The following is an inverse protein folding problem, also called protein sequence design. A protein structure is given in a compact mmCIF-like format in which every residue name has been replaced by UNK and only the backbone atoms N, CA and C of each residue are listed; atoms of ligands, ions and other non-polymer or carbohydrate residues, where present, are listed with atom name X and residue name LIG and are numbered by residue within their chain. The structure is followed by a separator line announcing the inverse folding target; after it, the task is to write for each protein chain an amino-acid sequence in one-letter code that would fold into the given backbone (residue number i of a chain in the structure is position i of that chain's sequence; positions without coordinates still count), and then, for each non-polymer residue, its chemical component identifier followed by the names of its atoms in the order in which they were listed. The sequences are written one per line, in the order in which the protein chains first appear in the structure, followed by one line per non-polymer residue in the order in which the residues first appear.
data_IF_646052113173
#
_entry.id   IF_646052113173
#
_cell.length_a   1.000
_cell.length_b   1.000
_cell.length_c   1.000
_cell.angle_alpha   90.00
_cell.angle_beta   90.00
_cell.angle_gamma   90.00
#
_symmetry.space_group_name_H-M   'P 1'
#
loop_
_entity.id
_entity.type
_entity.pdbx_description
1 polymer ?
#
# COMPACT_ATOMS: atom_id res chain seq x y z
N UNK A 1 -2.06 -58.23 27.13
CA UNK A 1 -3.31 -56.75 26.70
C UNK A 1 -2.53 -56.14 26.26
N UNK A 2 -3.28 -55.93 24.33
CA UNK A 2 -4.26 -55.46 23.66
C UNK A 2 -4.34 -53.78 24.12
N UNK A 3 -3.81 -53.36 23.30
CA UNK A 3 -4.43 -51.93 22.04
C UNK A 3 -4.61 -50.82 23.31
N UNK A 4 -3.78 -49.31 22.92
CA UNK A 4 -4.80 -49.18 21.33
C UNK A 4 -4.34 -47.62 20.77
N UNK A 5 -4.77 -47.08 19.50
CA UNK A 5 -4.44 -46.26 18.60
C UNK A 5 -5.75 -45.48 18.94
N UNK A 6 -4.97 -44.22 19.04
CA UNK A 6 -6.06 -42.44 19.00
C UNK A 6 -5.16 -41.58 19.93
N UNK A 7 -4.41 -40.72 18.68
CA UNK A 7 -5.12 -39.65 18.30
C UNK A 7 -3.92 -39.03 17.26
N UNK A 8 -4.07 -39.48 15.74
CA UNK A 8 -3.33 -38.34 14.71
C UNK A 8 -4.64 -37.50 15.05
N UNK A 9 -3.63 -35.82 14.66
CA UNK A 9 -4.65 -34.50 14.85
C UNK A 9 -4.17 -33.74 16.21
N UNK A 10 -3.60 -32.52 15.32
CA UNK A 10 -3.96 -31.72 16.46
C UNK A 10 -2.39 -30.82 16.60
N UNK A 11 -1.44 -30.34 15.90
CA UNK A 11 -0.51 -28.99 16.02
C UNK A 11 -0.04 -28.92 14.40
N UNK A 12 -1.08 -27.76 13.86
CA UNK A 12 -0.05 -27.86 12.35
C UNK A 12 0.16 -26.10 12.80
N UNK A 13 1.45 -26.16 13.65
CA UNK A 13 1.77 -24.48 13.52
C UNK A 13 1.45 -23.33 12.90
N UNK A 14 0.79 -22.70 13.49
CA UNK A 14 -0.11 -21.40 13.22
C UNK A 14 1.42 -20.86 12.46
N UNK A 15 1.84 -19.88 11.45
CA UNK A 15 2.91 -19.32 11.14
C UNK A 15 2.75 -18.03 10.84
N UNK A 16 1.28 -17.46 11.40
CA UNK A 16 1.08 -15.75 11.29
C UNK A 16 1.12 -15.90 12.73
N UNK A 17 2.16 -15.37 13.40
CA UNK A 17 2.87 -14.51 14.32
C UNK A 17 3.91 -13.71 13.88
N UNK A 18 3.94 -12.63 13.46
CA UNK A 18 5.34 -12.01 13.18
C UNK A 18 5.15 -10.83 14.01
N UNK A 19 6.20 -10.41 14.98
CA UNK A 19 6.16 -9.36 16.33
C UNK A 19 6.16 -7.90 15.91
N UNK A 20 5.32 -7.22 17.18
CA UNK A 20 5.64 -5.87 16.99
C UNK A 20 6.16 -5.43 18.34
N UNK A 21 7.04 -4.18 17.98
CA UNK A 21 5.57 -2.80 18.36
C UNK A 21 6.47 -1.45 17.93
N UNK A 22 8.03 -1.39 16.82
CA UNK A 22 8.39 0.14 16.35
C UNK A 22 8.70 -0.57 14.82
N UNK A 23 8.54 -2.00 14.37
CA UNK A 23 9.48 -2.80 12.97
C UNK A 23 8.91 -2.64 11.34
N UNK A 24 7.61 -2.33 11.61
CA UNK A 24 6.66 -2.49 10.79
C UNK A 24 6.03 -0.73 10.06
N UNK A 25 6.39 0.28 10.30
CA UNK A 25 5.92 1.60 10.12
C UNK A 25 6.52 2.47 9.23
N UNK A 26 7.23 1.62 8.04
CA UNK A 26 7.64 2.13 6.90
C UNK A 26 7.76 1.17 5.80
N UNK A 27 6.62 0.24 5.92
CA UNK A 27 6.50 -0.97 5.12
C UNK A 27 6.27 -0.53 3.78
N UNK A 28 6.42 0.84 3.18
CA UNK A 28 7.66 1.18 2.52
C UNK A 28 7.14 2.64 1.82
N UNK A 29 6.65 3.36 2.67
CA UNK A 29 5.92 4.61 2.27
C UNK A 29 4.94 4.32 0.87
N UNK A 30 3.74 3.34 0.98
CA UNK A 30 3.67 1.95 1.37
C UNK A 30 4.26 1.53 -0.53
N UNK A 31 5.22 1.53 -0.84
CA UNK A 31 5.76 1.15 -1.69
C UNK A 31 5.72 2.00 -3.12
N UNK A 32 5.56 3.26 -2.35
CA UNK A 32 5.82 4.48 -3.39
C UNK A 32 4.62 4.26 -4.29
N UNK A 33 3.60 4.53 -3.68
CA UNK A 33 1.91 4.14 -3.78
C UNK A 33 1.54 3.03 -4.83
N UNK A 34 2.59 2.41 -4.81
CA UNK A 34 2.65 1.07 -5.43
C UNK A 34 2.98 0.42 -6.72
N UNK A 35 4.18 0.60 -7.46
CA UNK A 35 5.44 -0.07 -8.25
C UNK A 35 6.26 -1.01 -8.08
N UNK A 36 5.77 -1.93 -7.38
CA UNK A 36 6.08 -3.31 -6.87
C UNK A 36 7.56 -3.22 -6.95
N UNK A 37 7.89 -2.49 -5.50
CA UNK A 37 9.33 -3.04 -4.97
C UNK A 37 9.09 -3.09 -3.85
N UNK A 38 9.63 -3.79 -3.06
CA UNK A 38 10.03 -4.59 -1.30
C UNK A 38 11.12 -3.77 -1.08
N UNK A 39 11.57 -2.21 -1.15
CA UNK A 39 12.96 -1.90 -1.08
C UNK A 39 12.74 -0.54 -1.60
N UNK A 40 12.30 0.63 -0.50
CA UNK A 40 12.40 2.25 -0.57
C UNK A 40 13.65 2.43 -1.20
N UNK A 41 14.80 2.01 -0.85
CA UNK A 41 16.05 2.49 -1.62
C UNK A 41 16.45 1.97 -2.75
N UNK A 42 15.62 1.01 -3.61
CA UNK A 42 15.68 0.69 -5.20
C UNK A 42 14.91 1.53 -5.55
N UNK A 43 14.06 1.99 -5.46
CA UNK A 43 13.29 2.76 -5.71
C UNK A 43 13.69 4.28 -5.95
N UNK A 44 13.94 4.76 -4.57
CA UNK A 44 14.59 6.12 -4.49
C UNK A 44 15.70 5.99 -5.51
N UNK A 45 16.37 4.68 -5.58
CA UNK A 45 17.63 4.94 -6.23
C UNK A 45 17.50 5.14 -8.43
N UNK A 46 16.36 4.46 -8.52
CA UNK A 46 15.82 4.12 -9.87
C UNK A 46 15.07 5.64 -10.21
N UNK A 47 14.01 6.15 -9.09
CA UNK A 47 12.63 7.11 -9.96
C UNK A 47 13.22 8.29 -9.30
N UNK A 48 14.16 8.76 -8.08
CA UNK A 48 14.35 9.77 -7.44
C UNK A 48 13.19 9.70 -6.19
N UNK A 49 13.22 10.49 -5.13
CA UNK A 49 12.46 10.71 -4.11
C UNK A 49 11.20 11.33 -4.33
N UNK A 50 10.18 10.65 -4.56
CA UNK A 50 8.82 11.17 -4.62
C UNK A 50 8.85 12.80 -5.79
N UNK A 51 9.51 11.93 -6.71
CA UNK A 51 9.41 12.54 -8.16
C UNK A 51 7.99 13.18 -8.68
N UNK A 52 6.81 12.15 -8.34
CA UNK A 52 5.74 12.38 -8.86
C UNK A 52 5.29 14.18 -8.09
N UNK A 53 5.86 13.97 -6.95
CA UNK A 53 5.79 15.66 -6.58
C UNK A 53 6.54 16.86 -7.38
N UNK A 54 7.94 16.68 -7.97
CA UNK A 54 8.86 17.20 -8.72
C UNK A 54 7.65 17.28 -10.03
N UNK A 55 7.11 16.28 -10.89
CA UNK A 55 5.97 16.59 -12.12
C UNK A 55 5.02 16.93 -11.72
N UNK A 56 4.55 17.14 -10.42
CA UNK A 56 3.14 17.88 -9.82
C UNK A 56 1.84 16.99 -10.31
N UNK A 57 2.16 15.48 -10.34
CA UNK A 57 0.81 14.86 -10.60
C UNK A 57 0.21 14.51 -9.13
N UNK A 58 -0.89 14.61 -9.27
CA UNK A 58 -2.12 14.61 -8.20
C UNK A 58 -2.27 12.87 -7.91
N UNK A 59 -1.59 12.16 -7.30
CA UNK A 59 -1.80 10.92 -6.68
C UNK A 59 -3.06 11.01 -5.44
N UNK A 60 -3.46 9.48 -5.45
CA UNK A 60 -4.67 9.60 -4.51
C UNK A 60 -4.62 10.30 -2.95
N UNK A 61 -3.36 9.59 -2.45
CA UNK A 61 -3.22 10.06 -1.27
C UNK A 61 -2.71 11.48 -1.10
N UNK A 62 -2.34 12.24 -1.96
CA UNK A 62 -2.14 14.04 -1.91
C UNK A 62 -3.56 14.34 -1.83
N UNK A 63 -4.46 14.13 -3.34
CA UNK A 63 -5.78 14.42 -2.91
C UNK A 63 -6.61 14.48 -1.04
N UNK A 64 -7.05 13.18 -1.27
CA UNK A 64 -7.23 12.62 0.20
C UNK A 64 -6.71 13.66 1.03
N UNK A 65 -4.85 13.72 1.71
CA UNK A 65 -4.29 14.68 2.48
C UNK A 65 -5.07 16.18 2.34
N UNK A 66 -5.27 16.48 0.98
CA UNK A 66 -5.58 18.22 0.51
C UNK A 66 -7.42 18.56 0.76
N UNK A 67 -8.14 17.19 1.01
CA UNK A 67 -9.23 17.61 0.75
C UNK A 67 -10.07 18.34 1.86
N UNK A 68 -9.27 18.62 3.03
CA UNK A 68 -9.58 19.64 4.37
C UNK A 68 -9.39 21.01 3.68
N UNK A 69 -8.87 21.50 4.99
CA UNK A 69 -8.88 22.96 5.12
C UNK A 69 -7.86 23.83 5.98
N UNK A 70 -7.23 22.74 6.93
CA UNK A 70 -6.76 23.28 8.19
C UNK A 70 -5.51 24.02 7.82
N UNK A 71 -4.95 24.70 8.40
CA UNK A 71 -3.76 25.82 7.87
C UNK A 71 -2.50 25.50 7.09
N UNK A 72 -2.01 23.96 7.60
CA UNK A 72 -0.77 23.05 6.86
C UNK A 72 -1.25 22.68 6.03
N UNK A 73 -2.52 22.13 5.33
CA UNK A 73 -3.10 21.87 4.63
C UNK A 73 -3.15 22.88 3.11
N UNK A 74 -3.83 24.07 3.88
CA UNK A 74 -3.90 25.52 3.40
C UNK A 74 -2.46 25.93 2.84
N UNK A 75 -1.91 25.71 3.38
CA UNK A 75 0.06 26.14 3.17
C UNK A 75 0.61 25.02 2.05
N UNK A 76 0.41 24.08 2.22
CA UNK A 76 0.69 23.11 1.28
C UNK A 76 0.37 22.88 0.19
N UNK A 77 -1.12 23.36 -0.60
CA UNK A 77 -1.75 23.72 -1.57
C UNK A 77 -1.26 24.89 -2.03
N UNK A 78 -0.79 26.08 -1.20
CA UNK A 78 -0.26 27.14 -1.72
C UNK A 78 1.42 26.60 -2.45
N UNK A 79 2.18 25.73 -1.53
CA UNK A 79 3.44 25.19 -2.17
C UNK A 79 3.21 24.14 -3.61
N UNK A 80 2.26 23.79 -3.48
CA UNK A 80 1.66 23.24 -4.87
C UNK A 80 1.48 23.60 -5.75
N UNK A 81 0.54 24.87 -5.94
CA UNK A 81 0.05 25.72 -6.84
C UNK A 81 1.15 26.85 -7.40
N UNK A 82 1.97 27.72 -6.48
CA UNK A 82 3.19 27.89 -6.76
C UNK A 82 4.70 27.54 -7.11
N UNK A 83 4.30 25.75 -7.50
CA UNK A 83 5.47 25.28 -7.74
C UNK A 83 6.23 25.54 -8.77
N UNK A 84 7.15 26.20 -9.35
CA UNK A 84 8.19 26.35 -10.22
C UNK A 84 8.33 25.51 -10.78
N UNK A 85 9.03 25.53 -12.06
CA UNK A 85 9.90 24.70 -12.94
C UNK A 85 10.97 23.75 -12.34
N UNK A 86 10.95 22.45 -11.87
CA UNK A 86 12.38 22.16 -11.39
C UNK A 86 12.01 20.99 -10.04
N UNK A 87 12.86 20.38 -9.58
CA UNK A 87 12.96 19.76 -8.27
C UNK A 87 12.06 20.62 -7.36
N UNK A 88 11.20 19.40 -6.30
CA UNK A 88 10.89 20.62 -5.23
C UNK A 88 11.79 20.04 -4.10
N UNK A 89 12.26 21.01 -3.37
CA UNK A 89 13.21 21.53 -2.26
C UNK A 89 12.99 19.35 -1.44
N UNK A 90 13.55 19.10 -1.08
CA UNK A 90 13.56 17.53 0.13
C UNK A 90 12.72 17.84 1.20
N UNK A 91 13.56 19.21 1.60
CA UNK A 91 12.67 19.43 3.24
C UNK A 91 11.30 19.80 2.45
N UNK A 92 10.70 20.04 1.41
CA UNK A 92 9.24 20.41 1.18
C UNK A 92 8.29 19.26 1.23
N UNK A 93 9.18 17.98 0.49
CA UNK A 93 8.64 16.79 -0.21
C UNK A 93 8.68 15.96 1.65
N UNK A 94 9.26 16.06 2.48
CA UNK A 94 9.18 15.46 3.72
C UNK A 94 7.98 16.13 4.46
N UNK A 95 7.81 17.36 4.44
CA UNK A 95 6.88 18.26 5.23
C UNK A 95 5.38 17.19 4.43
N UNK A 96 5.35 17.65 3.00
CA UNK A 96 4.10 17.48 2.72
C UNK A 96 3.69 15.64 2.80
N UNK A 97 4.82 14.92 2.54
CA UNK A 97 4.87 13.01 3.07
C UNK A 97 4.32 13.00 4.74
N UNK A 98 5.27 14.21 5.24
CA UNK A 98 5.04 13.89 6.78
C UNK A 98 3.24 14.28 7.31
N UNK A 99 2.74 14.89 6.62
CA UNK A 99 0.78 15.60 6.56
C UNK A 99 0.49 14.09 6.04
N UNK A 100 0.98 13.50 4.96
CA UNK A 100 0.10 12.22 4.79
C UNK A 100 -0.35 11.55 5.40
N UNK A 101 1.05 11.41 5.75
CA UNK A 101 1.24 10.23 6.82
C UNK A 101 0.47 10.45 8.07
N UNK A 102 0.62 11.45 8.60
CA UNK A 102 0.21 12.18 10.01
C UNK A 102 -1.28 12.75 10.17
N UNK A 103 -1.84 12.37 8.79
CA UNK A 103 -3.62 13.03 8.52
C UNK A 103 -3.93 11.29 7.96
N UNK A 104 -3.72 10.52 7.79
CA UNK A 104 -3.66 9.01 7.54
C UNK A 104 -3.86 8.60 6.32
N UNK A 105 -3.96 9.52 4.99
CA UNK A 105 -4.10 9.34 3.87
C UNK A 105 -3.67 8.71 3.23
N UNK A 106 -2.22 7.91 4.02
CA UNK A 106 -1.51 6.94 3.36
C UNK A 106 -2.75 6.16 3.78
N UNK A 107 -2.44 5.42 5.00
CA UNK A 107 -3.54 4.26 5.77
C UNK A 107 -4.98 4.22 4.95
N UNK A 108 -5.22 5.55 4.47
CA UNK A 108 -6.49 5.36 4.06
C UNK A 108 -6.97 4.79 2.43
N UNK A 109 -5.55 5.02 1.75
CA UNK A 109 -5.35 4.69 0.68
C UNK A 109 -5.17 3.34 0.58
N UNK A 110 -4.40 2.28 1.23
CA UNK A 110 -3.88 1.04 1.71
C UNK A 110 -5.21 0.33 1.87
N UNK A 111 -6.23 0.90 2.98
CA UNK A 111 -7.06 0.19 2.85
C UNK A 111 -8.11 0.08 1.58
N UNK A 112 -8.36 1.04 0.96
CA UNK A 112 -8.65 1.22 -0.67
C UNK A 112 -8.65 0.05 -1.23
N UNK A 113 -7.23 0.57 -1.49
CA UNK A 113 -6.10 -0.42 -1.95
C UNK A 113 -6.65 -2.27 -1.67
N UNK A 114 -6.44 -2.67 -0.54
CA UNK A 114 -7.12 -3.89 -0.43
C UNK A 114 -8.59 -4.42 -0.25
N UNK A 115 -9.52 -3.04 -0.29
CA UNK A 115 -10.77 -3.50 -0.47
C UNK A 115 -11.21 -3.77 -2.26
N UNK A 116 -10.20 -3.11 -2.78
CA UNK A 116 -10.10 -3.26 -4.12
C UNK A 116 -9.72 -4.53 -4.58
N UNK A 117 -8.59 -5.09 -4.45
CA UNK A 117 -8.15 -6.43 -4.39
C UNK A 117 -9.17 -7.55 -4.02
N UNK A 118 -9.68 -7.26 -2.45
CA UNK A 118 -10.44 -8.11 -2.28
C UNK A 118 -12.14 -8.41 -2.96
N UNK A 119 -12.62 -7.11 -3.94
CA UNK A 119 -13.59 -7.17 -4.76
C UNK A 119 -13.04 -7.94 -5.96
N UNK A 120 -11.94 -7.95 -6.59
CA UNK A 120 -11.39 -8.00 -7.45
C UNK A 120 -11.04 -9.78 -7.46
N UNK A 121 -10.79 -10.33 -6.51
CA UNK A 121 -10.61 -11.62 -5.99
C UNK A 121 -12.14 -12.08 -5.71
N UNK A 122 -13.01 -11.73 -5.31
CA UNK A 122 -14.40 -11.88 -5.32
C UNK A 122 -15.27 -12.28 -6.77
N UNK A 123 -14.80 -11.20 -7.46
CA UNK A 123 -15.00 -11.30 -9.05
C UNK A 123 -14.38 -12.43 -9.64
N UNK A 124 -13.08 -12.79 -9.61
CA UNK A 124 -13.02 -14.21 -9.97
C UNK A 124 -13.74 -15.31 -9.53
N UNK A 125 -14.19 -15.37 -8.25
CA UNK A 125 -14.57 -16.34 -7.44
C UNK A 125 -16.22 -16.97 -8.54
N UNK A 126 -16.59 -15.42 -8.72
CA UNK A 126 -17.82 -15.56 -9.22
C UNK A 126 -17.98 -16.18 -10.75
N UNK A 127 -17.08 -15.99 -11.45
CA UNK A 127 -16.36 -16.19 -13.10
C UNK A 127 -16.15 -17.53 -13.05
N UNK A 128 -15.21 -18.13 -12.33
CA UNK A 128 -15.11 -19.82 -12.44
C UNK A 128 -16.19 -20.36 -11.78
N UNK A 129 -16.73 -19.99 -10.93
CA UNK A 129 -17.95 -20.90 -10.81
C UNK A 129 -19.45 -20.36 -11.54
N UNK A 130 -18.81 -19.58 -12.83
CA UNK A 130 -20.02 -19.41 -13.62
C UNK A 130 -19.55 -20.30 -14.90
N UNK A 131 -17.71 -20.04 -15.14
CA UNK A 131 -17.46 -20.97 -16.01
C UNK A 131 -17.40 -22.56 -15.81
N UNK A 132 -17.79 -23.21 -14.34
CA UNK A 132 -17.06 -24.23 -14.00
C UNK A 132 -15.76 -24.66 -13.92
N UNK A 133 -14.59 -23.60 -14.19
CA UNK A 133 -13.55 -24.18 -14.03
C UNK A 133 -12.33 -22.74 -13.43
N UNK A 134 -11.57 -23.34 -12.81
CA UNK A 134 -10.63 -22.36 -11.58
C UNK A 134 -10.03 -22.18 -12.91
N UNK A 135 -9.23 -20.47 -12.33
CA UNK A 135 -7.93 -20.26 -13.15
C UNK A 135 -6.86 -19.60 -12.05
N UNK A 136 -6.16 -20.71 -12.00
CA UNK A 136 -5.34 -20.54 -10.60
C UNK A 136 -4.40 -19.64 -10.66
N UNK A 137 -3.89 -19.51 -11.91
CA UNK A 137 -2.75 -18.81 -12.54
C UNK A 137 -2.91 -17.08 -12.26
N UNK A 138 -4.32 -17.06 -13.05
CA UNK A 138 -4.92 -15.51 -12.93
C UNK A 138 -5.25 -14.87 -11.44
N UNK A 139 -5.97 -15.79 -10.15
CA UNK A 139 -5.75 -16.03 -9.04
C UNK A 139 -3.95 -15.15 -8.58
N UNK A 140 -3.09 -16.00 -9.01
CA UNK A 140 -1.79 -15.84 -8.33
C UNK A 140 -1.34 -14.41 -8.68
N UNK A 141 -1.20 -13.84 -9.87
CA UNK A 141 -1.08 -13.01 -10.64
C UNK A 141 -1.78 -11.35 -9.59
N UNK A 142 -3.41 -11.53 -9.80
CA UNK A 142 -4.19 -10.90 -8.81
C UNK A 142 -3.58 -10.54 -7.29
N UNK A 143 -3.20 -11.50 -6.69
CA UNK A 143 -2.45 -11.57 -5.67
C UNK A 143 -1.35 -11.05 -5.20
N UNK A 144 0.09 -11.53 -6.42
CA UNK A 144 0.66 -10.29 -6.92
C UNK A 144 0.77 -9.38 -6.75
N UNK A 145 -0.25 -8.49 -7.91
CA UNK A 145 -0.12 -7.11 -8.22
C UNK A 145 -0.18 -5.95 -7.28
N UNK A 146 -1.53 -6.36 -5.80
CA UNK A 146 -1.04 -5.35 -4.94
C UNK A 146 -0.37 -6.00 -3.54
N UNK A 147 1.02 -7.11 -3.45
CA UNK A 147 1.21 -7.27 -2.18
C UNK A 147 3.23 -8.06 -3.21
#
# INVERSE_FOLDING_TARGET
MRADSSHYLGAISNPRRLPEPHVSRSKAEYLIVLGSTTNVQQYTSQKGFWEDLDEGKSSWPLIDCLTGSDPEQTMIKGILQHKGVGEMPMAMKRLILGKMRNGGALDSTFLLLQDMQEDILKELELLEAEFGSENPILELVLRRLCL
#
